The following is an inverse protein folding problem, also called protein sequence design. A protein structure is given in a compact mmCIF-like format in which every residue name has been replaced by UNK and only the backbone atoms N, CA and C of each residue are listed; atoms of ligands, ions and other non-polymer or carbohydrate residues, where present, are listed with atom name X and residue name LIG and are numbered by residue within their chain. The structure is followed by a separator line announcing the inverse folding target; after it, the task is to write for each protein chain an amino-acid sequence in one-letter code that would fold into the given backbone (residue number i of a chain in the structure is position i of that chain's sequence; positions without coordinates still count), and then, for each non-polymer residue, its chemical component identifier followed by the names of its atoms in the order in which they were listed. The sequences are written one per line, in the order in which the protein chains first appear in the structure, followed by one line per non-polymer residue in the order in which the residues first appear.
data_IF_884397802162
#
_entry.id   IF_884397802162
#
_cell.length_a   1.000
_cell.length_b   1.000
_cell.length_c   1.000
_cell.angle_alpha   90.00
_cell.angle_beta   90.00
_cell.angle_gamma   90.00
#
_symmetry.space_group_name_H-M   'P 1'
#
loop_
_entity.id
_entity.type
_entity.pdbx_description
1 polymer ?
#
# COMPACT_ATOMS: atom_id res chain seq x y z
N UNK A 1 -31.08 3.84 10.96
CA UNK A 1 -30.99 5.10 11.83
C UNK A 1 -29.82 5.58 11.23
N UNK A 2 -28.98 5.38 11.58
CA UNK A 2 -27.22 6.27 11.99
C UNK A 2 -26.76 5.86 10.45
N UNK A 3 -26.88 4.86 9.42
CA UNK A 3 -26.76 5.12 7.75
C UNK A 3 -27.63 5.68 6.90
N UNK A 4 -28.48 6.09 7.54
CA UNK A 4 -29.38 6.89 6.61
C UNK A 4 -29.23 8.71 7.04
N UNK A 5 -29.23 8.75 8.65
CA UNK A 5 -27.94 10.34 9.05
C UNK A 5 -26.90 10.59 8.50
N UNK A 6 -26.29 9.96 8.15
CA UNK A 6 -24.67 9.51 7.50
C UNK A 6 -24.75 10.05 6.42
N UNK A 7 -25.80 9.66 5.52
CA UNK A 7 -26.33 9.52 3.83
C UNK A 7 -26.73 11.13 3.59
N UNK A 8 -27.52 11.48 4.57
CA UNK A 8 -27.99 12.72 4.68
C UNK A 8 -26.58 14.03 4.96
N UNK A 9 -25.94 13.66 5.87
CA UNK A 9 -24.24 14.67 6.05
C UNK A 9 -24.08 14.30 4.97
N UNK A 10 -23.50 13.42 4.43
CA UNK A 10 -22.50 13.36 2.93
C UNK A 10 -23.21 14.47 2.06
N UNK A 11 -24.95 14.28 1.53
CA UNK A 11 -25.57 15.22 1.56
C UNK A 11 -25.32 16.36 1.19
N UNK A 12 -25.28 17.27 2.77
CA UNK A 12 -24.77 18.36 3.68
C UNK A 12 -23.25 18.58 3.48
N UNK A 13 -23.03 18.17 2.51
CA UNK A 13 -21.00 18.23 2.66
C UNK A 13 -20.29 18.72 4.20
N UNK A 14 -20.96 17.55 5.17
CA UNK A 14 -20.22 17.89 6.40
C UNK A 14 -19.37 16.84 6.92
N UNK A 15 -18.20 16.74 6.41
CA UNK A 15 -17.23 15.76 6.30
C UNK A 15 -16.74 15.14 7.77
N UNK A 16 -17.31 16.12 8.78
CA UNK A 16 -16.89 16.08 10.03
C UNK A 16 -17.53 14.78 10.82
N UNK A 17 -18.96 15.06 10.50
CA UNK A 17 -19.78 14.44 10.99
C UNK A 17 -20.36 13.54 10.40
N UNK A 18 -19.95 13.66 8.62
CA UNK A 18 -20.09 11.49 8.04
C UNK A 18 -18.81 10.84 9.19
N UNK A 19 -17.74 11.49 9.18
CA UNK A 19 -16.87 10.63 10.25
C UNK A 19 -17.10 10.33 11.17
N UNK A 20 -17.98 10.84 11.78
CA UNK A 20 -18.29 10.76 12.89
C UNK A 20 -19.51 9.54 13.19
N UNK A 21 -20.16 9.20 12.44
CA UNK A 21 -21.73 8.58 12.12
C UNK A 21 -21.25 7.59 11.45
N UNK A 22 -20.04 7.62 10.92
CA UNK A 22 -19.52 5.99 10.21
C UNK A 22 -18.32 5.52 11.09
N UNK A 23 -18.04 6.18 12.22
CA UNK A 23 -17.25 5.56 13.27
C UNK A 23 -18.76 4.60 14.31
N UNK A 24 -19.64 5.88 14.31
CA UNK A 24 -20.89 5.24 15.20
C UNK A 24 -21.20 3.79 14.63
N UNK A 25 -21.59 3.95 13.06
CA UNK A 25 -22.40 2.63 12.48
C UNK A 25 -21.08 1.44 12.78
N UNK A 26 -19.42 1.63 12.37
CA UNK A 26 -18.84 0.55 12.87
C UNK A 26 -18.61 0.11 14.31
N UNK A 27 -18.84 0.41 15.07
CA UNK A 27 -19.29 0.40 16.37
C UNK A 27 -20.25 -0.74 16.70
N UNK A 28 -21.42 -0.42 16.08
CA UNK A 28 -22.73 -0.85 16.29
C UNK A 28 -22.38 -2.24 15.16
N UNK A 29 -21.77 -2.39 14.05
CA UNK A 29 -21.97 -3.42 13.41
C UNK A 29 -20.60 -4.15 13.94
N UNK A 30 -19.64 -3.81 14.61
CA UNK A 30 -18.61 -4.65 15.52
C UNK A 30 -19.37 -5.51 16.94
N UNK A 31 -20.30 -4.28 17.58
CA UNK A 31 -20.43 -4.86 18.77
C UNK A 31 -21.81 -6.79 17.97
N UNK A 32 -22.64 -6.04 16.77
CA UNK A 32 -23.58 -7.54 16.15
C UNK A 32 -22.28 -8.78 15.96
N UNK A 33 -21.38 -7.98 15.20
CA UNK A 33 -20.25 -9.16 14.98
C UNK A 33 -19.68 -10.18 16.12
N UNK A 34 -19.41 -9.18 17.21
CA UNK A 34 -18.89 -9.70 18.64
C UNK A 34 -19.93 -11.13 19.19
N UNK A 35 -21.57 -10.36 19.00
CA UNK A 35 -22.28 -11.16 20.02
C UNK A 35 -22.50 -12.65 19.12
N UNK A 36 -22.51 -12.84 17.89
CA UNK A 36 -22.16 -14.18 16.84
C UNK A 36 -20.64 -14.55 17.50
N UNK A 37 -19.80 -13.78 17.31
CA UNK A 37 -18.18 -14.55 17.77
C UNK A 37 -18.32 -14.83 19.29
N UNK A 38 -19.21 -14.31 20.08
CA UNK A 38 -18.90 -14.50 21.84
C UNK A 38 -19.71 -16.32 21.86
N UNK A 39 -20.55 -16.43 20.98
CA UNK A 39 -21.43 -18.21 20.53
C UNK A 39 -20.30 -19.21 20.50
N UNK A 40 -19.38 -18.48 20.15
CA UNK A 40 -18.00 -19.34 19.69
C UNK A 40 -17.13 -19.42 20.99
N UNK A 41 -16.57 -18.95 21.51
CA UNK A 41 -15.42 -17.88 22.38
C UNK A 41 -14.98 -19.08 23.14
N UNK A 42 -14.90 -20.33 23.27
CA UNK A 42 -14.44 -21.49 23.96
C UNK A 42 -13.00 -21.74 24.69
N UNK A 43 -12.30 -20.34 24.68
CA UNK A 43 -11.33 -20.19 25.31
C UNK A 43 -11.17 -19.05 26.58
N UNK A 44 -12.11 -18.48 26.13
CA UNK A 44 -12.03 -17.51 27.35
C UNK A 44 -13.88 -16.97 27.78
N UNK A 45 -14.61 -17.56 27.20
CA UNK A 45 -15.82 -16.76 26.87
C UNK A 45 -16.83 -17.96 28.20
N UNK A 46 -17.86 -16.96 28.56
CA UNK A 46 -18.01 -17.25 29.87
C UNK A 46 -19.33 -18.13 29.49
N UNK A 47 -20.19 -18.54 28.61
CA UNK A 47 -21.03 -19.40 27.75
C UNK A 47 -20.78 -19.78 26.29
N UNK A 48 -19.63 -20.61 26.27
CA UNK A 48 -19.95 -21.02 24.36
C UNK A 48 -20.74 -21.97 24.42
N UNK A 49 -21.39 -21.72 23.25
CA UNK A 49 -22.02 -23.10 22.45
C UNK A 49 -21.75 -22.96 20.96
N UNK A 50 -20.99 -23.64 20.49
CA UNK A 50 -19.71 -24.19 19.32
C UNK A 50 -21.45 -24.39 18.74
N UNK A 51 -22.23 -25.02 18.84
CA UNK A 51 -23.51 -25.58 17.92
C UNK A 51 -23.96 -24.75 17.02
N UNK A 52 -24.60 -23.69 17.66
CA UNK A 52 -24.81 -22.77 17.25
C UNK A 52 -24.15 -21.67 16.67
N UNK A 53 -22.34 -21.80 16.74
CA UNK A 53 -21.78 -20.93 15.62
C UNK A 53 -21.34 -21.94 14.63
N UNK A 54 -21.42 -23.19 14.70
CA UNK A 54 -21.34 -23.84 13.34
C UNK A 54 -22.52 -24.06 12.36
N UNK A 55 -24.14 -23.72 12.99
CA UNK A 55 -25.24 -23.47 12.64
C UNK A 55 -25.25 -22.06 11.25
N UNK A 56 -24.41 -21.54 12.12
CA UNK A 56 -24.57 -20.07 11.65
C UNK A 56 -24.02 -19.95 10.81
N UNK A 57 -22.80 -20.57 10.28
CA UNK A 57 -21.54 -20.62 9.71
C UNK A 57 -22.79 -21.31 8.14
N UNK A 58 -22.87 -22.90 8.65
CA UNK A 58 -23.26 -23.82 7.46
C UNK A 58 -24.06 -22.71 6.92
N UNK A 59 -25.37 -21.98 7.58
CA UNK A 59 -26.69 -21.26 7.19
C UNK A 59 -25.94 -20.48 5.83
N UNK A 60 -25.06 -19.37 6.45
CA UNK A 60 -24.55 -18.74 5.68
C UNK A 60 -23.90 -19.11 4.42
N UNK A 61 -22.93 -20.07 4.55
CA UNK A 61 -22.30 -21.29 3.07
C UNK A 61 -23.47 -21.15 2.58
N UNK A 62 -24.80 -22.47 2.90
CA UNK A 62 -25.83 -22.98 2.41
C UNK A 62 -26.62 -21.59 1.85
N UNK A 63 -26.87 -20.43 1.98
CA UNK A 63 -27.24 -19.29 1.81
C UNK A 63 -26.17 -18.45 0.25
N UNK A 64 -24.87 -18.58 0.54
CA UNK A 64 -24.10 -17.79 -0.33
C UNK A 64 -23.88 -19.24 -1.39
N UNK A 65 -23.91 -20.35 -1.66
CA UNK A 65 -24.02 -21.16 -2.97
C UNK A 65 -25.41 -21.46 -3.17
N UNK A 66 -26.64 -21.12 -2.70
CA UNK A 66 -27.89 -21.11 -2.86
C UNK A 66 -28.10 -19.52 -4.48
N UNK A 67 -27.34 -18.56 -3.67
CA UNK A 67 -27.31 -17.35 -4.49
C UNK A 67 -26.44 -17.81 -5.75
N UNK A 68 -25.38 -18.17 -5.31
CA UNK A 68 -24.87 -18.73 -7.04
C UNK A 68 -25.48 -19.05 -7.63
N UNK A 69 -25.94 -20.45 -7.48
CA UNK A 69 -26.88 -21.27 -8.23
C UNK A 69 -27.75 -20.45 -9.07
N UNK A 70 -28.64 -19.93 -8.05
CA UNK A 70 -29.19 -18.72 -9.07
C UNK A 70 -28.70 -17.84 -10.00
N UNK A 71 -27.88 -16.85 -9.56
CA UNK A 71 -27.42 -16.62 -10.54
C UNK A 71 -26.90 -16.96 -11.94
N UNK A 72 -26.22 -18.20 -11.84
CA UNK A 72 -25.94 -19.14 -12.73
C UNK A 72 -26.96 -19.86 -13.67
N UNK A 73 -27.80 -20.30 -12.91
CA UNK A 73 -29.09 -21.11 -13.63
C UNK A 73 -30.33 -20.46 -14.69
N UNK A 74 -30.07 -18.83 -14.36
CA UNK A 74 -30.93 -17.97 -14.89
C UNK A 74 -30.04 -17.01 -15.99
N UNK A 75 -30.55 -18.15 -17.26
CA UNK A 75 -29.69 -17.53 -18.57
C UNK A 75 -29.81 -16.05 -19.28
N UNK A 76 -30.68 -15.37 -18.53
CA UNK A 76 -31.38 -14.05 -18.83
C UNK A 76 -30.07 -12.99 -18.82
N UNK A 77 -29.45 -13.06 -17.63
CA UNK A 77 -28.46 -12.46 -17.21
C UNK A 77 -27.14 -12.95 -17.82
N UNK A 78 -27.22 -13.85 -18.06
CA UNK A 78 -25.62 -14.51 -19.08
C UNK A 78 -24.33 -14.06 -18.00
N UNK A 79 -24.56 -14.33 -16.94
CA UNK A 79 -24.03 -13.82 -15.72
C UNK A 79 -22.98 -15.45 -14.79
N UNK A 80 -22.06 -15.22 -14.51
CA UNK A 80 -20.72 -15.92 -14.22
C UNK A 80 -20.33 -15.73 -12.64
N UNK A 81 -20.46 -16.06 -11.67
CA UNK A 81 -19.83 -15.82 -10.80
C UNK A 81 -18.20 -16.59 -10.64
N UNK A 82 -17.21 -15.26 -10.20
CA UNK A 82 -15.76 -15.35 -10.57
C UNK A 82 -15.20 -15.26 -9.04
N UNK A 83 -15.75 -14.61 -8.09
CA UNK A 83 -15.32 -14.92 -7.28
C UNK A 83 -16.33 -14.53 -6.15
N UNK A 84 -15.97 -15.30 -4.85
CA UNK A 84 -16.77 -14.91 -3.37
C UNK A 84 -15.90 -14.70 -2.35
N UNK A 85 -16.34 -14.32 -1.38
CA UNK A 85 -15.46 -14.25 -0.12
C UNK A 85 -16.77 -14.15 0.98
N UNK A 86 -17.38 -15.18 1.63
CA UNK A 86 -18.39 -15.64 2.87
C UNK A 86 -19.31 -14.85 2.39
N UNK A 87 -19.51 -13.16 2.66
CA UNK A 87 -20.77 -12.30 2.40
C UNK A 87 -20.92 -11.48 0.49
N UNK A 88 -20.06 -11.71 0.20
CA UNK A 88 -20.06 -10.83 -1.38
C UNK A 88 -19.84 -12.47 -2.37
N UNK A 89 -20.03 -11.81 -3.70
CA UNK A 89 -20.19 -12.45 -4.49
C UNK A 89 -19.80 -11.45 -5.42
N UNK A 90 -18.96 -12.08 -6.35
CA UNK A 90 -18.29 -10.94 -7.80
C UNK A 90 -19.17 -11.94 -9.31
N UNK A 91 -19.83 -10.79 -10.08
CA UNK A 91 -20.46 -11.87 -10.80
C UNK A 91 -19.81 -10.96 -12.14
N UNK A 92 -19.31 -11.74 -13.24
CA UNK A 92 -18.82 -11.25 -14.24
C UNK A 92 -20.10 -11.26 -15.07
N UNK A 93 -20.53 -9.90 -15.41
CA UNK A 93 -21.31 -10.02 -17.04
C UNK A 93 -20.36 -9.47 -18.43
N UNK A 94 -20.07 -10.63 -19.15
CA UNK A 94 -19.46 -10.20 -20.37
C UNK A 94 -19.86 -9.53 -21.34
N UNK A 95 -19.59 -8.12 -21.67
CA UNK A 95 -19.57 -7.46 -23.00
C UNK A 95 -20.87 -6.36 -22.20
N UNK A 96 -21.27 -6.19 -21.04
CA UNK A 96 -22.27 -5.46 -20.91
C UNK A 96 -21.28 -3.96 -20.44
N UNK A 97 -22.57 -2.64 -20.53
CA UNK A 97 -22.31 -1.68 -20.40
C UNK A 97 -21.97 -1.04 -18.43
N UNK A 98 -21.12 -0.11 -18.13
CA UNK A 98 -21.80 -0.20 -16.98
C UNK A 98 -23.03 0.17 -16.58
N UNK A 99 -23.67 1.11 -17.10
CA UNK A 99 -25.44 1.01 -16.70
C UNK A 99 -26.21 -0.14 -16.92
N UNK A 100 -25.85 -1.22 -17.94
CA UNK A 100 -26.25 -2.41 -18.21
C UNK A 100 -26.26 -3.21 -16.44
N UNK A 101 -24.95 -3.22 -15.73
CA UNK A 101 -24.48 -3.74 -15.08
C UNK A 101 -24.74 -3.44 -13.65
N UNK A 102 -24.98 -2.14 -13.53
CA UNK A 102 -26.08 -1.66 -12.60
C UNK A 102 -27.25 -2.33 -12.50
N UNK A 103 -27.64 -2.17 -13.76
CA UNK A 103 -29.55 -2.44 -14.21
C UNK A 103 -29.89 -4.40 -13.31
N UNK A 104 -28.65 -5.24 -14.39
CA UNK A 104 -28.58 -6.52 -13.87
C UNK A 104 -28.25 -6.71 -12.42
N UNK A 105 -27.52 -6.17 -12.10
CA UNK A 105 -26.84 -6.38 -10.68
C UNK A 105 -28.11 -5.76 -9.41
N UNK A 106 -28.60 -4.93 -9.54
CA UNK A 106 -29.98 -4.71 -9.02
C UNK A 106 -30.86 -5.86 -8.72
N UNK A 107 -31.49 -6.64 -10.44
CA UNK A 107 -31.95 -7.54 -10.14
C UNK A 107 -31.45 -8.81 -9.74
N UNK A 108 -30.68 -8.67 -9.56
CA UNK A 108 -29.62 -10.29 -9.09
C UNK A 108 -30.10 -9.98 -7.60
N UNK A 109 -29.44 -8.74 -7.27
CA UNK A 109 -29.94 -8.31 -5.83
C UNK A 109 -31.36 -8.86 -5.23
N UNK A 110 -32.43 -8.37 -5.87
CA UNK A 110 -33.46 -8.55 -5.67
C UNK A 110 -34.71 -9.71 -5.90
N UNK A 111 -34.06 -10.62 -6.96
CA UNK A 111 -34.14 -11.93 -6.67
C UNK A 111 -34.03 -12.62 -5.79
N UNK A 112 -32.67 -12.66 -5.52
CA UNK A 112 -31.67 -12.92 -4.40
C UNK A 112 -32.60 -12.67 -2.99
N UNK A 113 -32.68 -11.37 -2.85
CA UNK A 113 -33.03 -11.59 -1.35
C UNK A 113 -35.01 -12.02 -1.51
N UNK A 114 -35.44 -11.89 -2.45
CA UNK A 114 -36.86 -12.78 -2.35
C UNK A 114 -36.81 -13.89 -2.75
N UNK A 115 -35.60 -14.63 -2.57
CA UNK A 115 -35.33 -16.08 -2.52
C UNK A 115 -34.89 -16.46 -1.10
N UNK A 116 -34.79 -15.15 -0.19
CA UNK A 116 -34.78 -15.56 1.28
C UNK A 116 -35.81 -14.93 2.24
N UNK A 117 -35.43 -15.84 3.17
CA UNK A 117 -36.50 -15.55 4.96
C UNK A 117 -35.97 -14.25 5.18
N UNK A 118 -36.68 -12.95 5.79
CA UNK A 118 -36.69 -11.88 6.22
C UNK A 118 -35.45 -12.19 7.35
N UNK A 119 -34.99 -11.60 8.05
CA UNK A 119 -34.67 -10.04 7.18
C UNK A 119 -33.17 -10.57 6.44
N UNK A 120 -32.76 -11.32 5.89
CA UNK A 120 -31.60 -11.37 4.93
C UNK A 120 -31.68 -10.61 3.83
N UNK A 121 -30.89 -9.76 3.14
CA UNK A 121 -31.15 -8.90 2.26
C UNK A 121 -29.84 -8.94 1.15
N UNK A 122 -29.64 -9.09 -0.01
CA UNK A 122 -28.50 -8.81 -0.84
C UNK A 122 -28.53 -7.37 -1.52
N UNK A 123 -27.28 -6.52 -1.04
CA UNK A 123 -27.40 -5.24 -1.67
C UNK A 123 -26.60 -5.06 -2.55
N UNK A 124 -26.67 -4.55 -3.88
CA UNK A 124 -25.95 -4.14 -4.72
C UNK A 124 -24.69 -2.84 -4.22
N UNK A 125 -23.43 -3.11 -3.86
CA UNK A 125 -22.83 -2.34 -3.35
C UNK A 125 -21.77 -1.60 -4.84
N UNK A 126 -21.11 -1.77 -5.68
CA UNK A 126 -20.42 -1.35 -6.53
C UNK A 126 -20.29 -2.26 -7.95
N UNK A 127 -19.53 -1.38 -8.48
CA UNK A 127 -19.74 -2.19 -9.97
C UNK A 127 -18.19 -1.85 -10.68
N UNK A 128 -17.62 -2.80 -10.19
CA UNK A 128 -16.25 -2.59 -11.36
C UNK A 128 -16.16 -3.04 -12.55
N UNK A 129 -14.84 -1.85 -12.87
CA UNK A 129 -14.90 -1.89 -14.90
C UNK A 129 -13.44 -1.50 -14.53
N UNK A 130 -12.84 -3.17 -14.88
CA UNK A 130 -11.53 -3.32 -15.09
C UNK A 130 -11.38 -3.81 -13.68
N UNK A 131 -11.06 -5.08 -12.97
CA UNK A 131 -10.86 -5.37 -12.06
C UNK A 131 -9.42 -6.92 -12.30
N UNK A 132 -8.90 -6.70 -11.47
CA UNK A 132 -7.33 -7.87 -11.11
C UNK A 132 -7.87 -8.62 -10.31
N UNK A 133 -8.29 -10.17 -10.16
CA UNK A 133 -8.03 -10.82 -9.04
C UNK A 133 -6.89 -11.57 -8.70
N UNK A 134 -6.10 -11.04 -7.46
CA UNK A 134 -4.85 -11.96 -7.21
C UNK A 134 -4.69 -13.11 -6.70
N UNK A 135 -5.41 -13.10 -5.75
CA UNK A 135 -5.66 -14.21 -4.94
C UNK A 135 -6.70 -13.84 -3.93
N UNK A 136 -6.78 -15.00 -2.99
CA UNK A 136 -8.58 -14.91 -1.70
C UNK A 136 -7.96 -13.63 -0.97
N UNK A 137 -9.02 -12.93 -1.07
CA UNK A 137 -8.79 -11.70 -0.17
C UNK A 137 -7.50 -10.20 -0.76
N UNK A 138 -7.53 -10.61 -1.98
CA UNK A 138 -6.76 -9.90 -2.97
C UNK A 138 -6.97 -9.51 -4.35
N UNK A 139 -7.74 -8.48 -4.40
CA UNK A 139 -7.82 -7.68 -5.34
C UNK A 139 -8.07 -6.31 -5.83
N UNK A 140 -7.93 -5.78 -7.20
CA UNK A 140 -7.66 -4.45 -7.44
C UNK A 140 -8.59 -4.07 -8.24
N UNK A 141 -9.54 -2.49 -8.33
CA UNK A 141 -10.08 -2.59 -9.78
C UNK A 141 -10.98 -1.27 -9.24
N UNK A 142 -11.32 -0.61 -10.58
CA UNK A 142 -11.71 0.62 -10.78
C UNK A 142 -13.54 0.56 -10.15
N UNK A 143 -13.55 1.30 -8.76
CA UNK A 143 -14.90 0.72 -8.38
C UNK A 143 -16.05 2.27 -8.93
N UNK A 144 -16.91 1.64 -8.91
CA UNK A 144 -18.34 2.85 -8.86
C UNK A 144 -19.16 2.42 -8.07
N UNK A 145 -19.80 4.03 -7.61
CA UNK A 145 -21.36 3.27 -6.41
C UNK A 145 -22.32 3.81 -7.38
N UNK A 146 -22.13 4.60 -8.25
CA UNK A 146 -23.45 5.19 -9.21
C UNK A 146 -23.01 5.05 -10.85
N UNK A 147 -24.09 5.00 -11.40
CA UNK A 147 -24.20 4.66 -12.89
C UNK A 147 -23.45 6.33 -13.51
N UNK A 148 -23.60 7.07 -12.64
CA UNK A 148 -23.41 8.92 -13.40
C UNK A 148 -22.24 8.95 -12.95
N UNK A 149 -21.31 7.98 -11.89
CA UNK A 149 -20.01 8.80 -11.80
C UNK A 149 -19.42 7.94 -12.93
N UNK A 150 -18.21 9.24 -13.04
CA UNK A 150 -17.34 9.43 -13.95
C UNK A 150 -15.94 8.89 -14.06
N UNK A 151 -15.47 9.52 -12.71
CA UNK A 151 -13.94 8.73 -12.34
C UNK A 151 -14.49 8.01 -11.04
N UNK A 152 -13.69 6.58 -11.37
CA UNK A 152 -13.40 5.95 -10.29
C UNK A 152 -12.42 6.27 -8.76
N UNK A 153 -13.16 5.98 -7.91
CA UNK A 153 -11.97 6.73 -6.40
C UNK A 153 -10.81 6.01 -6.55
N UNK A 154 -9.99 6.40 -6.92
CA UNK A 154 -8.64 6.48 -6.80
C UNK A 154 -7.92 5.28 -6.75
N UNK A 155 -7.29 4.73 -7.99
CA UNK A 155 -7.09 3.47 -8.17
C UNK A 155 -5.22 4.00 -8.61
N UNK A 156 -4.22 4.00 -7.96
CA UNK A 156 -2.81 4.25 -8.73
C UNK A 156 -2.49 2.84 -9.86
N UNK A 157 -3.33 2.54 -9.78
CA UNK A 157 -3.59 1.44 -11.22
C UNK A 157 -3.74 1.79 -12.38
N UNK A 158 -4.09 3.86 -12.22
CA UNK A 158 -5.02 4.13 -13.42
C UNK A 158 -4.46 3.93 -14.91
N UNK A 159 -3.13 4.01 -15.10
CA UNK A 159 -2.39 3.88 -16.27
C UNK A 159 -3.19 2.51 -16.71
N UNK A 160 -2.87 1.51 -15.75
CA UNK A 160 -2.80 0.10 -16.52
C UNK A 160 -4.42 0.15 -16.82
N UNK A 161 -5.20 0.35 -16.02
CA UNK A 161 -6.48 0.11 -16.90
C UNK A 161 -7.26 1.16 -17.83
N UNK A 162 -6.59 1.81 -17.44
CA UNK A 162 -7.18 3.12 -19.11
C UNK A 162 -6.45 2.91 -19.94
N UNK A 163 -5.37 2.46 -19.97
CA UNK A 163 -4.36 2.63 -21.47
C UNK A 163 -4.41 1.19 -22.06
N UNK A 164 -4.12 -0.04 -20.97
CA UNK A 164 -4.80 -1.54 -21.35
C UNK A 164 -2.77 -1.86 -22.26
N UNK A 165 -1.90 -0.55 -21.93
CA UNK A 165 -0.83 -0.94 -22.54
C UNK A 165 -0.02 -0.95 -21.68
N UNK A 166 1.15 -2.15 -21.74
CA UNK A 166 2.15 -2.62 -20.97
C UNK A 166 3.66 -1.83 -21.18
N UNK A 167 3.47 -1.14 -22.24
CA UNK A 167 4.53 -0.99 -22.71
C UNK A 167 4.80 0.49 -21.76
N UNK A 168 3.81 1.07 -21.90
CA UNK A 168 3.76 3.08 -21.27
C UNK A 168 4.08 2.87 -19.24
N UNK A 169 3.36 1.05 -19.00
CA UNK A 169 3.66 1.24 -17.46
C UNK A 169 4.77 0.68 -17.58
N UNK A 170 5.55 -0.16 -18.35
CA UNK A 170 6.92 -0.60 -18.22
C UNK A 170 7.88 0.97 -18.58
N UNK A 171 7.67 2.24 -19.05
CA UNK A 171 8.28 2.83 -19.16
C UNK A 171 8.12 3.98 -18.21
N UNK A 172 6.91 4.11 -17.18
CA UNK A 172 6.61 4.76 -15.81
C UNK A 172 7.40 3.80 -15.07
N UNK A 173 7.34 2.79 -14.67
CA UNK A 173 7.99 1.56 -13.89
C UNK A 173 9.62 2.43 -14.19
N UNK A 174 9.91 1.89 -14.99
CA UNK A 174 11.93 2.21 -15.12
C UNK A 174 12.03 3.89 -14.90
N UNK A 175 11.13 4.61 -15.38
CA UNK A 175 11.43 6.70 -14.61
C UNK A 175 11.58 6.47 -13.09
N UNK A 176 10.63 5.55 -12.76
CA UNK A 176 10.41 5.32 -11.49
C UNK A 176 11.19 5.04 -10.25
N UNK A 177 12.45 3.81 -11.05
CA UNK A 177 12.92 2.65 -10.72
C UNK A 177 14.26 3.96 -10.78
N UNK A 178 14.44 4.77 -11.74
CA UNK A 178 15.70 6.20 -11.78
C UNK A 178 15.27 7.07 -10.64
N UNK A 179 14.61 7.50 -10.46
CA UNK A 179 13.86 8.11 -9.54
C UNK A 179 14.59 7.68 -8.10
N UNK A 180 14.31 6.51 -7.63
CA UNK A 180 14.63 6.05 -6.65
C UNK A 180 16.10 5.78 -6.69
N UNK A 181 16.87 5.43 -7.37
CA UNK A 181 18.18 5.16 -7.23
C UNK A 181 18.75 6.32 -7.49
N UNK A 182 18.41 7.71 -8.02
CA UNK A 182 18.86 9.09 -7.92
C UNK A 182 18.32 9.76 -6.08
N UNK A 183 17.94 8.78 -5.75
CA UNK A 183 17.83 9.42 -4.36
C UNK A 183 16.63 10.61 -4.63
N UNK A 184 15.74 10.65 -5.63
CA UNK A 184 14.92 11.51 -5.30
C UNK A 184 13.28 11.58 -4.86
N UNK A 185 13.54 10.19 -3.89
CA UNK A 185 12.30 9.80 -3.46
C UNK A 185 12.41 10.49 -2.14
N UNK A 186 11.59 10.55 -1.36
CA UNK A 186 11.59 11.07 0.16
C UNK A 186 11.66 9.89 0.94
N UNK A 187 12.63 10.06 2.03
CA UNK A 187 12.50 9.30 3.00
C UNK A 187 11.29 8.19 3.57
N UNK A 188 10.41 9.55 3.79
CA UNK A 188 9.16 8.87 4.66
C UNK A 188 8.61 7.50 3.64
N UNK A 189 8.75 7.65 2.35
CA UNK A 189 8.37 6.38 1.76
C UNK A 189 8.36 4.65 1.76
N UNK A 190 10.32 4.73 2.27
CA UNK A 190 10.91 3.82 2.87
C UNK A 190 10.85 3.32 4.19
N UNK A 191 9.89 4.37 5.08
CA UNK A 191 9.64 4.05 6.32
C UNK A 191 8.69 2.56 7.09
N UNK A 192 8.95 1.88 7.27
CA UNK A 192 8.09 0.69 7.72
C UNK A 192 7.83 0.96 9.00
N UNK A 193 6.58 0.86 9.83
CA UNK A 193 6.24 0.85 11.14
C UNK A 193 5.52 -0.62 11.07
N UNK A 194 6.11 -1.48 12.12
CA UNK A 194 5.39 -2.60 12.97
C UNK A 194 5.02 -2.54 14.36
N UNK A 195 4.39 -2.78 14.70
CA UNK A 195 3.96 -3.12 15.96
C UNK A 195 4.80 -4.36 16.52
N UNK A 196 5.27 -3.95 17.47
CA UNK A 196 6.28 -4.32 18.82
C UNK A 196 6.23 -5.39 19.93
N UNK A 197 5.97 -6.70 20.96
CA UNK A 197 5.37 -6.94 21.24
C UNK A 197 6.56 -7.67 22.35
N UNK A 198 7.36 -6.85 22.72
CA UNK A 198 8.35 -6.79 23.60
C UNK A 198 7.97 -8.26 24.62
N UNK A 199 8.94 -9.43 24.78
CA UNK A 199 8.63 -10.50 25.64
C UNK A 199 7.54 -11.72 25.48
N UNK A 200 7.14 -11.37 24.01
CA UNK A 200 6.51 -12.61 23.03
C UNK A 200 7.05 -13.35 22.25
N UNK A 201 8.21 -12.68 21.94
CA UNK A 201 8.72 -13.12 20.97
C UNK A 201 9.68 -14.62 21.18
N UNK A 202 9.90 -15.63 20.71
CA UNK A 202 10.84 -16.71 20.88
C UNK A 202 12.30 -16.01 20.85
N UNK A 203 13.36 -16.93 21.30
CA UNK A 203 14.82 -16.84 21.18
C UNK A 203 15.30 -16.73 19.61
N UNK A 204 15.41 -15.59 19.28
CA UNK A 204 16.29 -15.31 17.27
C UNK A 204 15.07 -15.01 16.64
N UNK A 205 13.64 -15.38 16.72
CA UNK A 205 12.36 -14.68 15.68
C UNK A 205 12.23 -13.19 16.30
N UNK A 206 13.06 -12.61 16.95
CA UNK A 206 12.47 -11.17 16.93
C UNK A 206 12.60 -10.11 15.79
N UNK A 207 11.44 -9.31 15.65
CA UNK A 207 11.29 -8.81 13.94
C UNK A 207 11.86 -7.42 13.99
N UNK A 208 12.46 -7.30 13.29
CA UNK A 208 13.43 -6.05 12.85
C UNK A 208 13.05 -4.96 13.62
N UNK A 209 11.67 -4.74 14.20
CA UNK A 209 11.49 -3.32 14.62
C UNK A 209 11.51 -3.47 16.49
N UNK A 210 11.38 -4.94 16.82
CA UNK A 210 11.74 -5.22 18.26
C UNK A 210 13.42 -4.81 18.26
N UNK A 211 14.32 -5.18 17.06
CA UNK A 211 16.00 -5.32 17.25
C UNK A 211 15.81 -3.54 17.55
N UNK A 212 15.13 -2.65 16.87
CA UNK A 212 15.66 -1.45 17.16
C UNK A 212 14.82 -1.09 18.32
N UNK A 213 13.80 -1.30 18.87
CA UNK A 213 13.16 -0.96 20.15
C UNK A 213 14.84 -1.52 21.23
N UNK A 214 15.41 -2.69 21.17
CA UNK A 214 16.35 -3.22 22.23
C UNK A 214 17.27 -2.23 22.18
N UNK A 215 17.76 -2.18 20.94
CA UNK A 215 19.01 -1.05 20.52
C UNK A 215 19.37 0.41 21.16
N UNK A 216 17.42 1.21 20.85
CA UNK A 216 16.91 1.75 21.71
C UNK A 216 17.20 1.84 23.32
N UNK A 217 16.68 0.67 23.86
CA UNK A 217 16.60 0.31 25.33
C UNK A 217 17.81 0.57 25.80
N UNK A 218 18.86 0.20 25.04
CA UNK A 218 20.76 -0.23 25.27
C UNK A 218 20.80 1.17 25.49
N UNK A 219 20.35 2.23 24.54
CA UNK A 219 20.82 3.88 24.71
C UNK A 219 19.87 4.26 25.98
N UNK A 220 18.74 4.59 25.87
CA UNK A 220 18.18 4.62 27.10
C UNK A 220 16.69 3.45 27.97
N UNK A 221 17.57 2.85 28.84
CA UNK A 221 16.62 2.14 29.47
C UNK A 221 14.85 2.97 29.31
N UNK A 222 14.68 3.96 29.28
CA UNK A 222 12.87 4.25 29.27
C UNK A 222 12.61 4.54 27.67
N UNK A 223 13.39 4.25 26.50
CA UNK A 223 13.29 4.36 25.26
C UNK A 223 12.37 2.66 25.37
N UNK A 224 11.55 2.04 26.27
CA UNK A 224 10.98 0.78 25.82
C UNK A 224 9.48 1.45 25.05
N UNK A 225 9.36 0.41 24.62
CA UNK A 225 8.19 0.94 23.25
C UNK A 225 6.87 0.07 24.22
N UNK A 226 5.60 0.80 24.46
CA UNK A 226 4.32 0.27 24.58
C UNK A 226 4.12 -1.04 24.33
N UNK A 227 3.33 -1.99 24.37
CA UNK A 227 2.53 -3.29 23.98
C UNK A 227 1.67 -3.10 22.94
N UNK A 228 2.20 -3.71 21.56
CA UNK A 228 1.78 -3.86 20.48
C UNK A 228 2.14 -2.07 20.12
N UNK A 229 2.79 -1.33 20.43
CA UNK A 229 3.07 0.05 19.55
C UNK A 229 3.96 -0.03 18.57
N UNK A 230 3.78 0.51 17.14
CA UNK A 230 4.44 0.86 15.93
C UNK A 230 6.02 1.44 15.78
N UNK A 231 6.36 0.89 15.80
CA UNK A 231 7.79 1.49 15.83
C UNK A 231 8.47 1.54 14.45
N UNK A 232 8.99 2.76 14.33
CA UNK A 232 9.32 2.81 12.66
C UNK A 232 10.70 2.15 12.27
N UNK A 233 11.24 1.97 11.58
CA UNK A 233 12.50 1.71 10.63
C UNK A 233 12.77 1.79 9.70
N UNK A 234 14.16 1.72 8.95
CA UNK A 234 14.46 1.87 7.74
C UNK A 234 15.71 0.88 7.44
N UNK A 235 15.39 0.35 6.42
CA UNK A 235 16.86 -0.44 5.82
C UNK A 235 18.01 0.19 5.29
N UNK A 236 19.08 0.39 5.48
CA UNK A 236 20.31 0.85 5.06
C UNK A 236 21.55 -0.33 4.23
N UNK A 237 22.42 0.14 3.24
CA UNK A 237 23.20 -0.32 2.85
C UNK A 237 24.24 -0.92 4.35
N UNK A 238 25.01 -2.38 3.92
CA UNK A 238 26.18 -2.89 4.63
C UNK A 238 27.05 -3.80 3.46
N UNK A 239 27.70 -4.30 4.43
CA UNK A 239 28.82 -5.48 3.37
C UNK A 239 27.94 -6.71 2.70
N UNK A 240 28.05 -7.21 1.97
CA UNK A 240 27.86 -8.41 0.95
C UNK A 240 27.58 -9.65 2.18
N UNK A 241 26.27 -9.91 2.08
CA UNK A 241 26.19 -10.93 3.15
C UNK A 241 25.52 -10.99 3.97
N UNK A 242 25.57 -9.47 4.08
CA UNK A 242 24.60 -9.20 6.14
C UNK A 242 23.64 -9.71 6.38
N UNK A 243 22.64 -10.06 7.17
CA UNK A 243 21.36 -10.22 7.33
C UNK A 243 20.84 -8.97 7.76
N UNK A 244 19.52 -9.26 7.02
CA UNK A 244 18.55 -7.75 6.88
C UNK A 244 18.53 -7.38 8.69
N UNK A 245 18.39 -8.40 9.51
CA UNK A 245 18.20 -8.09 11.19
C UNK A 245 19.19 -7.06 11.35
N UNK A 246 20.71 -6.99 10.76
CA UNK A 246 21.76 -6.19 11.13
C UNK A 246 21.74 -4.87 10.43
N UNK A 247 21.05 -4.79 9.46
CA UNK A 247 21.21 -3.98 8.66
C UNK A 247 19.57 -2.49 8.78
N UNK A 248 19.45 -2.48 9.89
CA UNK A 248 17.61 -2.00 10.25
C UNK A 248 17.96 -0.74 11.25
N UNK A 249 18.06 0.38 11.19
CA UNK A 249 18.21 1.30 11.68
C UNK A 249 16.79 2.17 11.93
N UNK A 250 16.76 3.05 13.60
CA UNK A 250 15.45 3.91 13.59
C UNK A 250 15.44 5.55 12.31
N UNK A 251 14.62 5.64 12.13
CA UNK A 251 14.41 6.87 11.17
C UNK A 251 15.35 7.85 11.96
N UNK A 252 15.52 8.18 13.51
CA UNK A 252 16.32 9.24 13.91
C UNK A 252 17.74 9.07 13.82
N UNK A 253 18.35 7.83 14.17
CA UNK A 253 19.38 7.57 13.98
C UNK A 253 20.61 7.35 12.69
N UNK A 254 19.34 6.66 11.80
CA UNK A 254 19.63 7.27 10.08
C UNK A 254 19.64 8.77 10.49
N UNK A 255 18.68 9.86 10.74
CA UNK A 255 19.30 11.33 10.24
C UNK A 255 20.78 11.80 11.11
N UNK A 256 20.76 11.29 12.10
CA UNK A 256 22.01 11.58 12.87
C UNK A 256 23.34 10.75 12.62
N UNK A 257 23.15 9.92 11.91
CA UNK A 257 24.96 9.08 11.29
C UNK A 257 24.32 9.03 9.83
N UNK A 258 23.53 10.08 9.10
CA UNK A 258 23.43 10.08 7.63
C UNK A 258 25.13 10.26 6.77
N UNK A 259 26.19 10.36 7.20
CA UNK A 259 27.39 10.34 6.56
C UNK A 259 27.69 8.94 6.52
N UNK A 260 27.75 8.19 7.15
CA UNK A 260 27.97 6.63 7.41
C UNK A 260 26.53 5.26 7.30
N UNK A 261 25.60 6.30 6.86
CA UNK A 261 23.88 4.96 6.06
C UNK A 261 23.66 5.62 4.87
N UNK A 262 23.68 4.87 4.06
CA UNK A 262 22.74 4.94 2.61
C UNK A 262 21.37 4.21 2.81
N UNK A 263 20.50 4.13 1.95
CA UNK A 263 19.50 3.85 2.07
C UNK A 263 19.49 2.19 0.99
N UNK A 264 18.98 1.21 1.61
CA UNK A 264 19.45 -0.35 0.75
C UNK A 264 17.93 0.04 -0.64
N UNK A 265 18.64 0.67 -1.60
CA UNK A 265 17.18 0.85 -2.87
C UNK A 265 16.85 -0.77 -3.32
N UNK A 266 18.55 -1.27 -3.42
CA UNK A 266 17.79 -2.53 -3.95
C UNK A 266 17.50 -3.35 -3.17
N UNK A 267 17.13 -3.53 -1.64
CA UNK A 267 16.61 -4.14 -0.96
C UNK A 267 15.25 -3.57 -1.57
N UNK A 268 14.93 -2.59 -1.18
CA UNK A 268 13.60 -2.14 -1.90
C UNK A 268 12.65 -2.44 -2.88
N UNK A 269 13.67 -1.97 -3.83
CA UNK A 269 13.40 -2.28 -5.30
C UNK A 269 13.16 -3.79 -5.73
N UNK A 270 13.92 -4.95 -5.15
CA UNK A 270 13.76 -6.10 -5.42
C UNK A 270 13.20 -7.05 -4.66
N UNK A 271 12.93 -6.64 -3.15
CA UNK A 271 12.50 -7.52 -2.16
C UNK A 271 10.95 -6.81 -1.37
N UNK A 272 10.51 -5.87 -2.21
CA UNK A 272 9.12 -4.68 -1.62
C UNK A 272 8.48 -4.88 -2.84
N UNK A 273 9.14 -4.20 -3.86
CA UNK A 273 8.04 -3.67 -4.98
C UNK A 273 7.73 -4.36 -6.42
N UNK A 274 9.27 -5.41 -6.30
CA UNK A 274 9.14 -6.62 -7.32
C UNK A 274 8.59 -7.23 -7.05
N UNK A 275 8.03 -7.88 -6.65
CA UNK A 275 7.06 -8.81 -5.73
C UNK A 275 5.67 -8.51 -5.69
N UNK A 276 5.65 -7.43 -5.39
CA UNK A 276 4.47 -6.82 -5.73
C UNK A 276 3.83 -6.54 -6.58
N UNK A 277 4.41 -6.08 -7.45
CA UNK A 277 3.90 -5.43 -9.02
C UNK A 277 3.76 -7.00 -9.58
N UNK A 278 5.23 -8.23 -9.63
CA UNK A 278 5.00 -9.44 -10.32
C UNK A 278 4.01 -10.11 -10.49
N UNK A 279 2.87 -10.17 -8.64
CA UNK A 279 1.62 -10.85 -8.85
C UNK A 279 0.63 -10.31 -9.49
N UNK A 280 0.85 -9.00 -9.78
CA UNK A 280 -0.16 -8.30 -10.33
C UNK A 280 -0.17 -8.90 -12.06
N UNK A 281 1.06 -8.53 -12.55
CA UNK A 281 1.62 -8.50 -13.68
C UNK A 281 1.47 -9.65 -14.65
N UNK A 282 1.90 -10.81 -13.40
CA UNK A 282 1.61 -12.13 -13.90
C UNK A 282 0.67 -12.69 -14.68
N UNK A 283 -0.76 -12.33 -14.33
CA UNK A 283 -1.99 -12.20 -14.60
C UNK A 283 -1.99 -11.67 -16.38
N UNK A 284 -1.09 -11.17 -16.48
CA UNK A 284 -0.98 -10.21 -17.75
C UNK A 284 -0.20 -10.96 -18.77
N UNK A 285 0.42 -11.82 -18.06
CA UNK A 285 1.90 -12.58 -19.17
C UNK A 285 2.59 -11.79 -19.03
N UNK A 286 3.37 -10.86 -18.20
CA UNK A 286 4.31 -10.42 -18.18
C UNK A 286 5.15 -10.57 -17.08
N UNK A 287 6.59 -10.12 -17.05
CA UNK A 287 7.50 -10.79 -16.22
C UNK A 287 8.65 -9.28 -16.06
N UNK A 288 8.15 -8.99 -14.88
CA UNK A 288 8.74 -7.55 -14.28
C UNK A 288 10.45 -7.72 -13.98
N UNK A 289 10.84 -9.56 -13.93
CA UNK A 289 11.75 -9.30 -13.47
C UNK A 289 13.02 -9.02 -14.58
N UNK A 290 12.51 -9.24 -15.85
CA UNK A 290 13.31 -8.74 -17.09
C UNK A 290 13.47 -7.36 -17.36
N UNK A 291 12.52 -6.77 -16.37
CA UNK A 291 12.18 -4.81 -16.53
C UNK A 291 13.32 -4.44 -14.66
N UNK A 292 14.24 -5.22 -14.88
CA UNK A 292 15.13 -5.01 -13.41
C UNK A 292 15.81 -4.08 -13.89
N UNK A 293 16.35 -2.85 -13.79
CA UNK A 293 17.48 -2.79 -14.40
C UNK A 293 18.62 -2.61 -13.26
N UNK A 294 19.64 -3.71 -14.32
CA UNK A 294 20.66 -4.95 -14.22
C UNK A 294 21.41 -5.90 -15.48
N UNK A 295 20.52 -5.86 -16.16
CA UNK A 295 21.11 -6.90 -17.03
C UNK A 295 21.46 -6.47 -18.21
N UNK A 296 21.08 -5.36 -18.95
CA UNK A 296 22.05 -4.23 -19.57
C UNK A 296 22.28 -2.51 -19.12
N UNK A 297 23.45 -2.72 -18.18
CA UNK A 297 23.47 -1.46 -17.57
C UNK A 297 25.06 -0.79 -18.27
N UNK A 298 25.40 -1.42 -19.54
CA UNK A 298 25.93 -0.76 -20.42
C UNK A 298 25.85 -1.09 -21.62
N UNK A 299 25.20 0.19 -22.61
CA UNK A 299 25.67 -0.29 -24.01
C UNK A 299 26.91 -0.84 -24.28
N UNK A 300 27.01 -1.62 -25.42
CA UNK A 300 27.91 -2.18 -25.80
C UNK A 300 29.28 -0.90 -26.49
N UNK A 301 28.48 0.32 -26.83
CA UNK A 301 29.09 1.50 -26.99
C UNK A 301 29.68 2.46 -25.49
N UNK A 302 28.90 2.07 -24.55
CA UNK A 302 29.50 2.36 -22.95
C UNK A 302 30.47 1.71 -22.82
N UNK A 303 30.86 0.65 -23.38
CA UNK A 303 31.91 -0.48 -22.63
C UNK A 303 33.17 -0.13 -23.50
N UNK A 304 32.74 0.33 -24.73
CA UNK A 304 34.12 0.42 -25.53
C UNK A 304 34.40 1.79 -25.55
N UNK A 305 33.91 3.28 -24.76
CA UNK A 305 34.26 4.19 -24.47
C UNK A 305 34.48 5.24 -23.46
N UNK A 306 34.53 4.82 -22.28
CA UNK A 306 34.37 5.11 -21.13
C UNK A 306 35.28 6.62 -20.85
N UNK A 307 35.21 8.09 -21.69
CA UNK A 307 35.16 9.16 -22.15
C UNK A 307 33.70 9.90 -21.96
N UNK A 308 32.95 9.20 -22.95
CA UNK A 308 31.48 9.63 -22.77
C UNK A 308 30.68 9.54 -21.95
N UNK A 309 30.84 8.43 -21.02
CA UNK A 309 30.15 7.98 -19.93
C UNK A 309 30.64 9.20 -18.99
N UNK A 310 31.72 9.39 -18.65
CA UNK A 310 32.38 10.26 -17.73
C UNK A 310 31.91 11.71 -18.14
N UNK A 311 31.74 12.31 -19.32
CA UNK A 311 31.44 13.54 -19.90
C UNK A 311 29.61 13.49 -19.41
N UNK A 312 29.04 12.70 -19.57
CA UNK A 312 27.70 12.58 -19.43
C UNK A 312 27.12 12.39 -17.79
N UNK A 313 28.20 11.71 -16.95
CA UNK A 313 28.32 11.90 -15.28
C UNK A 313 28.71 13.36 -14.94
N UNK A 314 29.87 14.12 -15.83
CA UNK A 314 29.68 15.44 -15.48
C UNK A 314 28.84 16.25 -15.81
N UNK A 315 27.79 16.66 -16.88
CA UNK A 315 26.91 16.45 -17.36
C UNK A 315 25.66 16.92 -16.34
N UNK A 316 25.59 15.66 -15.82
CA UNK A 316 24.90 15.32 -14.92
C UNK A 316 24.96 15.82 -13.59
N UNK A 317 25.92 15.72 -12.95
CA UNK A 317 26.39 16.49 -11.82
C UNK A 317 26.44 18.25 -12.04
N UNK A 318 26.54 18.57 -13.16
CA UNK A 318 26.64 19.99 -13.74
C UNK A 318 25.21 20.61 -12.99
N UNK A 319 24.57 19.79 -13.61
CA UNK A 319 22.57 20.10 -13.97
C UNK A 319 22.18 19.73 -12.21
N UNK A 320 23.17 19.17 -11.63
CA UNK A 320 22.59 18.58 -10.24
C UNK A 320 22.72 19.58 -9.53
N UNK A 321 24.12 20.17 -9.02
CA UNK A 321 24.46 21.67 -8.61
C UNK A 321 23.82 22.92 -8.66
N UNK A 322 23.47 23.12 -10.15
CA UNK A 322 22.29 24.10 -10.25
C UNK A 322 20.94 24.04 -9.24
N UNK A 323 20.69 22.62 -9.73
CA UNK A 323 19.12 22.66 -8.79
C UNK A 323 19.05 22.72 -7.17
N UNK A 324 20.57 22.07 -6.93
CA UNK A 324 20.99 22.71 -5.38
C UNK A 324 20.65 24.03 -5.07
N UNK A 325 21.32 24.94 -6.09
CA UNK A 325 21.27 26.39 -5.97
C UNK A 325 20.15 27.04 -5.66
N UNK A 326 19.18 26.50 -6.32
CA UNK A 326 17.94 26.93 -6.42
C UNK A 326 16.88 26.72 -5.22
N UNK A 327 17.25 25.42 -4.64
CA UNK A 327 16.63 24.76 -3.83
C UNK A 327 17.35 25.72 -2.64
N UNK A 328 18.81 25.86 -2.24
CA UNK A 328 19.01 26.86 -1.51
C UNK A 328 18.58 28.03 -1.13
N UNK A 329 18.22 28.69 -2.24
CA UNK A 329 17.52 30.30 -3.02
C UNK A 329 16.25 30.28 -2.18
N UNK A 330 15.65 28.77 -2.27
CA UNK A 330 13.70 28.94 -1.70
C UNK A 330 14.05 29.00 -0.43
N UNK A 331 14.72 28.20 -0.16
CA UNK A 331 14.83 28.00 1.17
C UNK A 331 15.58 29.32 2.57
N UNK A 332 16.04 30.10 1.59
CA UNK A 332 16.81 31.49 2.33
C UNK A 332 15.67 32.71 2.37
N UNK A 333 14.28 32.50 1.46
CA UNK A 333 12.84 32.81 1.37
C UNK A 333 12.71 32.26 2.29
N UNK A 334 12.08 31.45 2.77
CA UNK A 334 11.31 30.76 3.76
C UNK A 334 11.78 31.46 5.42
N UNK A 335 12.81 31.85 5.57
CA UNK A 335 13.42 32.07 6.76
C UNK A 335 14.41 33.48 6.57
N UNK A 336 14.53 34.22 7.76
CA UNK A 336 15.37 35.39 8.06
C UNK A 336 16.86 34.78 7.46
N UNK A 337 17.84 35.49 7.17
CA UNK A 337 19.03 34.84 6.67
C UNK A 337 20.21 34.22 7.83
N UNK A 338 19.48 34.32 9.28
CA UNK A 338 20.19 34.04 10.30
C UNK A 338 20.05 32.87 10.65
N UNK A 339 18.11 32.29 10.59
CA UNK A 339 17.86 30.69 10.36
C UNK A 339 17.97 29.81 9.70
N UNK A 340 19.05 30.11 8.59
CA UNK A 340 19.22 28.84 7.59
C UNK A 340 19.82 28.05 7.90
N UNK A 341 20.72 28.15 8.22
CA UNK A 341 21.40 27.12 9.19
C UNK A 341 21.15 26.74 10.28
N UNK A 342 20.01 27.00 11.31
CA UNK A 342 19.42 26.15 12.43
C UNK A 342 18.53 25.53 11.82
N UNK A 343 17.83 25.70 10.71
CA UNK A 343 16.66 24.53 10.27
C UNK A 343 16.71 23.53 10.61
N UNK A 344 15.73 22.57 11.48
CA UNK A 344 15.86 21.37 11.60
C UNK A 344 14.28 20.58 11.41
N UNK A 345 13.53 21.59 10.55
CA UNK A 345 12.13 21.11 10.31
C UNK A 345 12.09 19.30 9.29
N UNK A 346 12.38 18.45 10.03
CA UNK A 346 12.01 17.26 9.25
C UNK A 346 10.99 17.04 8.51
N UNK A 347 9.69 17.44 7.96
CA UNK A 347 8.48 17.76 7.85
C UNK A 347 8.21 18.72 6.57
N UNK A 348 9.96 19.12 6.12
CA UNK A 348 9.72 20.06 4.81
C UNK A 348 10.37 19.65 4.09
N UNK A 349 9.71 19.66 2.44
CA UNK A 349 10.17 18.54 1.02
C UNK A 349 11.93 19.39 0.83
N UNK A 350 11.71 20.99 1.45
CA UNK A 350 13.23 21.40 0.65
C UNK A 350 14.16 21.27 1.33
N UNK A 351 14.12 21.49 2.93
CA UNK A 351 15.23 20.80 4.19
C UNK A 351 15.86 19.56 3.71
N UNK A 352 14.68 18.81 3.59
CA UNK A 352 14.98 16.92 3.31
C UNK A 352 15.91 16.62 2.06
N UNK A 353 15.78 17.65 0.40
CA UNK A 353 16.59 17.53 -0.57
C UNK A 353 18.11 18.24 -0.10
N UNK A 354 17.81 19.31 0.62
CA UNK A 354 19.31 20.13 0.56
C UNK A 354 20.16 19.01 1.55
N UNK A 355 19.60 18.37 2.45
CA UNK A 355 20.43 17.61 3.63
C UNK A 355 21.06 15.88 2.96
N UNK A 356 19.80 15.84 2.24
CA UNK A 356 20.47 14.63 0.86
C UNK A 356 21.75 15.39 0.32
N UNK A 357 21.56 16.32 -0.53
CA UNK A 357 23.12 16.47 -1.38
C UNK A 357 24.14 16.82 -0.94
N UNK A 358 24.15 17.39 0.36
CA UNK A 358 25.23 17.59 1.21
C UNK A 358 26.01 16.85 1.48
N UNK A 359 25.40 15.41 2.07
CA UNK A 359 25.77 14.24 2.32
C UNK A 359 26.65 13.24 0.68
N UNK A 360 25.48 13.04 -0.45
CA UNK A 360 26.44 12.72 -1.29
C UNK A 360 27.21 13.67 -1.86
N UNK A 361 27.94 14.93 -1.86
CA UNK A 361 28.93 15.01 -1.88
C UNK A 361 30.08 15.00 -1.00
N UNK A 362 30.14 14.70 0.13
CA UNK A 362 30.70 13.88 0.87
C UNK A 362 31.54 12.48 0.63
N UNK A 363 30.46 11.71 0.23
CA UNK A 363 30.74 10.22 -0.23
C UNK A 363 31.72 10.44 -1.22
N UNK A 364 31.36 11.32 -2.14
CA UNK A 364 32.00 11.53 -3.43
C UNK A 364 33.68 11.92 -3.21
N UNK A 365 33.91 12.87 -2.33
CA UNK A 365 35.29 13.46 -1.90
C UNK A 365 35.96 11.84 -0.77
N UNK A 366 35.07 10.98 -0.55
CA UNK A 366 36.02 10.27 0.13
C UNK A 366 36.91 9.12 -0.50
N UNK A 367 36.02 8.58 -1.70
CA UNK A 367 36.52 8.09 -2.52
C UNK A 367 37.63 8.52 -3.71
N UNK A 368 38.52 9.57 -3.49
CA UNK A 368 39.75 10.37 -3.85
C UNK A 368 40.47 10.42 -3.11
N UNK A 369 40.73 10.10 -1.82
CA UNK A 369 41.62 10.13 -0.61
C UNK A 369 41.95 8.25 -0.53
#
# INVERSE_FOLDING_TARGET
MVKKSMKSAKEASQERLEKVLNARQLALKMISNVTYGYTAAGFSGRMPCAQLADAIVQTGRCTLEAAVRLIEVKSDWNARVVYGDTDSVFVLLKGRSKQDAFRIGQEIADAVTASNPRPVTLKLEKVYMGCVLVSKKRYVGNKFESPTQEHAMQASLETLFASSDLSKVKEGMEKYWIQILENRVPLKEFIFAKEVRLGTYSNGSAPPAALVSVKAMGKDPQAEPRYAERVPYVVVNGPPGARLMDLVVSPDEYFDKRKRYSINYHYYINKQIIPSLERLFLLTGANIRSWSIGNDTLCQECTANPQRSLLAIHTASTRHEQAVMALKLACTACADRDAFTNCNNVACRVWNHIKLFEVDKATLTYQER
#
